data_IF_423623078868
#
_entry.id   IF_423623078868
#
_cell.length_a   1.000
_cell.length_b   1.000
_cell.length_c   1.000
_cell.angle_alpha   90.00
_cell.angle_beta   90.00
_cell.angle_gamma   90.00
#
_symmetry.space_group_name_H-M   'P 1'
#
loop_
_entity.id
_entity.type
_entity.pdbx_description
1 polymer ?
#
# COMPACT_ATOMS: atom_id res chain seq x y z
N UNK A 1 -37.44 57.90 -17.40
CA UNK A 1 -37.20 58.34 -16.11
C UNK A 1 -36.29 57.23 -16.15
N UNK A 2 -34.52 58.08 -15.66
CA UNK A 2 -32.91 57.85 -15.67
C UNK A 2 -33.19 57.75 -13.93
N UNK A 3 -32.24 56.64 -13.97
CA UNK A 3 -31.34 56.13 -12.95
C UNK A 3 -30.48 54.98 -12.69
N UNK A 4 -29.42 55.20 -13.34
CA UNK A 4 -28.20 54.66 -12.45
C UNK A 4 -27.42 53.31 -11.53
N UNK A 5 -26.59 53.42 -11.48
CA UNK A 5 -25.95 52.45 -10.94
C UNK A 5 -25.59 52.32 -9.36
N UNK A 6 -24.98 51.17 -9.04
CA UNK A 6 -24.51 50.90 -7.82
C UNK A 6 -24.24 51.73 -5.92
N UNK A 7 -24.54 51.08 -5.20
CA UNK A 7 -24.11 51.19 -3.84
C UNK A 7 -24.00 50.24 -2.91
N UNK A 8 -22.86 49.73 -3.01
CA UNK A 8 -22.50 48.64 -1.67
C UNK A 8 -21.97 49.51 -0.49
N UNK A 9 -22.39 49.58 0.34
CA UNK A 9 -22.04 50.67 1.76
C UNK A 9 -20.42 49.80 1.95
N UNK A 10 -19.25 50.30 2.25
CA UNK A 10 -18.34 50.77 2.51
C UNK A 10 -18.20 49.97 4.01
N UNK A 11 -17.47 48.97 4.26
CA UNK A 11 -16.48 49.44 5.82
C UNK A 11 -15.19 49.82 5.41
N UNK A 12 -14.73 50.78 5.77
CA UNK A 12 -13.47 51.61 5.87
C UNK A 12 -12.79 51.02 7.01
N UNK A 13 -11.77 50.31 7.23
CA UNK A 13 -11.01 50.59 8.45
C UNK A 13 -9.41 50.90 7.63
N UNK A 14 -8.88 51.68 8.55
CA UNK A 14 -7.49 52.45 7.84
C UNK A 14 -6.34 51.54 8.29
N UNK A 15 -5.56 51.83 7.48
CA UNK A 15 -4.03 51.66 7.18
C UNK A 15 -3.11 52.64 8.15
N UNK A 16 -2.01 51.50 8.63
CA UNK A 16 -0.85 51.34 9.30
C UNK A 16 -0.81 50.57 9.77
N UNK A 17 0.32 50.02 8.79
CA UNK A 17 1.62 50.29 8.31
C UNK A 17 3.03 50.24 9.35
N UNK A 18 3.57 48.57 8.76
CA UNK A 18 5.09 48.43 8.84
C UNK A 18 5.20 46.79 8.39
N UNK A 19 6.10 46.36 7.58
CA UNK A 19 6.60 45.43 7.02
C UNK A 19 7.22 44.36 8.18
N UNK A 20 7.07 43.39 7.33
CA UNK A 20 7.00 41.66 7.88
C UNK A 20 6.79 40.94 6.82
N UNK A 21 8.18 40.55 6.51
CA UNK A 21 8.21 39.58 4.95
C UNK A 21 8.37 38.41 5.36
N UNK A 22 7.21 37.54 5.89
CA UNK A 22 7.23 36.29 6.34
C UNK A 22 6.14 35.36 5.37
N UNK A 23 6.86 34.48 4.70
CA UNK A 23 6.52 33.35 3.79
C UNK A 23 5.67 32.42 4.56
N UNK A 24 4.20 32.54 4.12
CA UNK A 24 3.64 31.36 4.41
C UNK A 24 3.43 30.74 3.88
N UNK A 25 4.30 29.50 3.88
CA UNK A 25 4.75 28.33 3.24
C UNK A 25 3.22 27.64 3.00
N UNK A 26 2.83 27.31 1.90
CA UNK A 26 1.76 26.66 1.71
C UNK A 26 1.82 25.43 2.02
N UNK A 27 1.50 25.02 3.24
CA UNK A 27 1.37 23.78 3.60
C UNK A 27 0.65 23.27 2.71
N UNK A 28 1.32 22.65 1.79
CA UNK A 28 0.37 21.33 0.85
C UNK A 28 1.37 20.56 1.84
N UNK A 29 0.02 20.21 2.36
CA UNK A 29 0.11 18.70 3.77
C UNK A 29 0.45 17.96 2.48
N UNK A 30 1.75 17.34 2.63
CA UNK A 30 1.78 16.20 2.16
C UNK A 30 1.50 15.78 3.11
N UNK A 31 0.02 14.87 3.14
CA UNK A 31 -0.68 13.51 3.48
C UNK A 31 0.26 12.72 3.31
N UNK A 32 1.53 12.65 4.20
CA UNK A 32 2.02 11.41 4.29
C UNK A 32 0.69 10.24 4.30
N UNK A 33 0.99 9.13 3.22
CA UNK A 33 -0.03 7.93 3.06
C UNK A 33 0.27 7.73 4.94
N UNK A 34 -1.11 8.16 5.41
CA UNK A 34 -1.26 7.36 6.98
C UNK A 34 -1.13 6.14 6.47
N UNK A 35 -0.10 5.19 6.61
CA UNK A 35 -0.15 3.89 6.38
C UNK A 35 -1.21 3.13 7.33
N UNK A 36 -1.91 3.22 6.36
CA UNK A 36 -3.26 2.56 6.43
C UNK A 36 -2.90 0.73 7.07
N UNK A 37 -2.55 0.99 8.60
CA UNK A 37 -2.63 -0.43 9.68
C UNK A 37 -3.99 -0.85 9.15
N UNK A 38 -3.67 -1.70 8.18
CA UNK A 38 -4.94 -2.13 7.80
C UNK A 38 -4.74 -3.43 8.73
N UNK A 39 -5.89 -3.65 9.97
CA UNK A 39 -5.79 -3.81 11.25
C UNK A 39 -5.88 -5.59 10.52
N UNK A 40 -5.02 -6.41 9.66
CA UNK A 40 -5.27 -7.81 9.13
C UNK A 40 -4.89 -8.34 9.47
N UNK A 41 -5.33 -9.68 9.86
CA UNK A 41 -5.55 -10.47 10.58
C UNK A 41 -4.03 -11.96 9.81
N UNK A 42 -2.73 -10.73 10.66
CA UNK A 42 -1.84 -11.13 10.31
C UNK A 42 -1.17 -12.99 10.64
N UNK A 43 -1.75 -12.93 11.51
CA UNK A 43 -1.54 -14.77 12.11
C UNK A 43 -2.82 -15.85 11.27
N UNK A 44 -3.99 -14.92 10.57
CA UNK A 44 -4.59 -16.30 9.59
C UNK A 44 -4.13 -16.04 8.33
N UNK A 45 -3.14 -14.54 7.58
CA UNK A 45 -2.42 -15.04 6.40
C UNK A 45 -1.50 -16.05 6.64
N UNK A 46 -0.35 -15.95 7.71
CA UNK A 46 0.73 -16.86 8.08
C UNK A 46 0.26 -17.98 8.01
N UNK A 47 -0.87 -18.16 8.73
CA UNK A 47 -1.03 -19.62 8.71
C UNK A 47 -1.78 -20.27 7.38
N UNK A 48 -2.05 -19.54 6.76
CA UNK A 48 -2.88 -19.63 4.99
C UNK A 48 -1.76 -20.07 4.34
N UNK A 49 -0.54 -19.45 4.33
CA UNK A 49 0.90 -19.33 3.69
C UNK A 49 1.53 -20.83 4.42
N UNK A 50 1.50 -21.04 5.56
CA UNK A 50 2.08 -22.58 6.23
C UNK A 50 1.27 -23.22 5.43
N UNK A 51 -0.04 -23.57 5.60
CA UNK A 51 -1.12 -24.75 5.29
C UNK A 51 -0.69 -24.57 3.64
N UNK A 52 -0.40 -23.63 2.67
CA UNK A 52 0.03 -23.94 1.82
C UNK A 52 1.51 -24.48 1.24
N UNK A 53 2.31 -24.60 2.21
CA UNK A 53 3.76 -24.88 2.15
C UNK A 53 4.39 -23.84 1.57
N UNK A 54 4.29 -22.86 2.05
CA UNK A 54 4.95 -21.52 1.26
C UNK A 54 6.06 -21.25 2.57
N UNK A 55 5.87 -21.84 3.76
CA UNK A 55 6.59 -21.34 5.08
C UNK A 55 7.29 -22.44 5.15
N UNK A 56 8.69 -22.16 5.18
CA UNK A 56 10.37 -22.85 5.87
C UNK A 56 10.14 -22.84 6.76
N UNK A 57 10.41 -24.29 7.15
CA UNK A 57 10.62 -24.80 8.79
C UNK A 57 12.14 -25.61 9.24
N UNK A 58 12.89 -24.66 8.57
CA UNK A 58 14.69 -24.93 8.59
C UNK A 58 14.76 -26.16 8.10
N UNK A 59 14.54 -26.55 7.06
CA UNK A 59 15.23 -27.99 6.40
C UNK A 59 15.68 -27.36 5.34
N UNK A 60 14.59 -27.09 4.33
CA UNK A 60 14.44 -26.20 2.45
C UNK A 60 14.02 -25.37 2.35
N UNK A 61 14.57 -24.75 1.63
CA UNK A 61 14.24 -23.10 1.47
C UNK A 61 13.26 -23.22 0.16
N UNK A 62 12.67 -24.30 0.15
CA UNK A 62 12.24 -24.61 -1.63
C UNK A 62 10.76 -25.68 -1.04
N UNK A 63 10.00 -25.80 -1.21
CA UNK A 63 8.57 -26.45 -1.57
C UNK A 63 8.65 -27.45 -2.71
N UNK A 64 9.09 -28.71 -3.12
CA UNK A 64 8.86 -29.89 -4.61
C UNK A 64 7.55 -30.02 -4.34
N UNK A 65 6.98 -29.55 -6.02
CA UNK A 65 5.60 -30.17 -6.04
C UNK A 65 5.63 -30.32 -7.70
N UNK A 66 5.76 -31.49 -8.26
CA UNK A 66 5.48 -32.01 -9.84
C UNK A 66 6.90 -31.96 -9.87
N UNK A 67 8.10 -32.34 -8.72
CA UNK A 67 9.48 -32.09 -8.53
C UNK A 67 9.81 -30.77 -9.01
N UNK A 68 9.35 -29.86 -9.43
CA UNK A 68 9.50 -28.48 -9.53
C UNK A 68 9.78 -27.69 -7.86
N UNK A 69 10.98 -26.99 -7.86
CA UNK A 69 11.49 -26.07 -6.75
C UNK A 69 10.42 -24.86 -6.67
N UNK A 70 9.61 -24.77 -5.95
CA UNK A 70 9.12 -23.89 -5.58
C UNK A 70 9.34 -22.97 -4.12
N UNK A 71 10.08 -21.92 -3.97
CA UNK A 71 10.50 -20.93 -2.93
C UNK A 71 9.82 -21.24 -1.96
N UNK A 72 10.19 -20.93 -0.49
CA UNK A 72 9.80 -20.90 0.69
C UNK A 72 9.88 -19.77 1.44
N UNK A 73 8.95 -19.15 2.06
CA UNK A 73 9.38 -17.87 2.59
C UNK A 73 10.37 -18.33 3.84
N UNK A 74 11.40 -17.51 4.95
CA UNK A 74 12.36 -17.83 5.12
C UNK A 74 11.85 -18.41 6.93
N UNK A 75 10.83 -17.25 7.66
CA UNK A 75 9.78 -16.92 8.21
C UNK A 75 8.74 -16.27 7.77
N UNK A 76 8.03 -15.70 9.11
CA UNK A 76 6.68 -15.33 8.91
C UNK A 76 6.94 -13.74 8.62
N UNK A 77 7.91 -13.12 9.14
CA UNK A 77 8.25 -11.86 8.95
C UNK A 77 8.63 -11.13 7.09
N UNK A 78 9.12 -11.64 6.88
CA UNK A 78 9.38 -12.21 5.24
C UNK A 78 8.02 -12.36 4.65
N UNK A 79 7.71 -13.39 5.31
CA UNK A 79 5.97 -13.39 4.32
C UNK A 79 5.12 -12.23 4.91
N UNK A 80 4.76 -11.29 5.72
CA UNK A 80 4.36 -10.36 6.17
C UNK A 80 4.40 -9.28 5.20
N UNK A 81 5.95 -9.48 5.19
CA UNK A 81 6.60 -8.08 4.25
C UNK A 81 5.54 -8.10 2.85
N UNK A 82 5.97 -9.18 2.16
CA UNK A 82 5.70 -9.34 1.01
C UNK A 82 3.65 -9.22 0.50
N UNK A 83 3.04 -9.87 1.90
CA UNK A 83 1.44 -9.63 1.87
C UNK A 83 1.28 -7.94 1.99
N UNK A 84 1.96 -7.33 2.79
CA UNK A 84 1.88 -6.38 2.92
C UNK A 84 1.91 -5.29 1.49
N UNK A 85 2.60 -5.29 0.75
CA UNK A 85 3.14 -5.08 -0.40
C UNK A 85 1.98 -5.29 -1.41
N UNK A 86 1.39 -6.59 -1.55
CA UNK A 86 0.78 -6.85 -1.97
C UNK A 86 -0.73 -5.74 -1.81
N UNK A 87 -0.65 -6.35 -0.85
CA UNK A 87 -1.94 -5.27 -0.15
C UNK A 87 -2.24 -3.85 -0.67
N UNK A 88 -1.09 -3.06 -0.56
CA UNK A 88 -0.57 -2.07 -1.09
C UNK A 88 -1.18 -1.51 -2.35
N UNK A 89 -0.81 -2.63 -2.96
CA UNK A 89 -0.82 -2.39 -4.79
C UNK A 89 -2.22 -3.32 -4.90
N UNK A 90 -3.12 -3.67 -4.09
CA UNK A 90 -4.52 -3.95 -4.25
C UNK A 90 -5.00 -2.56 -4.14
N UNK A 91 -4.57 -1.97 -2.66
CA UNK A 91 -5.65 -0.57 -2.15
C UNK A 91 -4.61 0.74 -3.41
N UNK A 92 -4.34 0.19 -4.03
CA UNK A 92 -3.58 1.39 -5.41
C UNK A 92 -4.08 0.85 -6.19
N UNK A 93 -5.08 0.52 -6.56
CA UNK A 93 -5.77 -0.59 -8.02
C UNK A 93 -5.31 -1.06 -8.54
N UNK A 94 -4.03 -1.54 -8.44
CA UNK A 94 -3.39 -2.73 -9.29
C UNK A 94 -3.96 -3.60 -9.46
N UNK A 95 -4.20 -4.36 -10.98
CA UNK A 95 -4.74 -5.76 -11.22
C UNK A 95 -4.41 -7.12 -10.69
N UNK A 96 -4.89 -7.98 -10.43
CA UNK A 96 -4.63 -9.20 -9.57
C UNK A 96 -3.45 -9.84 -10.56
N UNK A 97 -4.21 -9.86 -12.16
CA UNK A 97 -2.81 -10.11 -13.15
C UNK A 97 -1.52 -9.81 -12.95
N UNK A 98 -1.31 -7.94 -13.06
CA UNK A 98 -0.12 -7.25 -13.26
C UNK A 98 0.81 -7.77 -11.46
N UNK A 99 -0.10 -7.78 -10.33
CA UNK A 99 0.73 -7.95 -9.14
C UNK A 99 1.06 -9.15 -8.92
N UNK A 100 0.43 -10.55 -9.25
CA UNK A 100 0.82 -11.70 -9.85
C UNK A 100 2.12 -12.65 -10.79
N UNK A 101 1.55 -11.46 -11.75
CA UNK A 101 2.77 -11.31 -12.51
C UNK A 101 4.18 -10.53 -11.69
N UNK A 102 4.02 -9.42 -11.07
CA UNK A 102 5.21 -9.18 -10.27
C UNK A 102 5.86 -10.40 -9.45
N UNK A 103 5.03 -10.64 -8.63
CA UNK A 103 5.25 -11.88 -7.57
C UNK A 103 5.78 -13.62 -8.54
N UNK A 104 5.61 -13.49 -9.80
CA UNK A 104 6.02 -14.40 -10.71
C UNK A 104 7.48 -14.12 -11.04
N UNK A 105 7.72 -13.02 -11.29
CA UNK A 105 8.98 -13.18 -11.92
C UNK A 105 9.62 -11.55 -11.29
N UNK A 106 9.39 -10.95 -10.22
CA UNK A 106 10.12 -9.59 -9.83
C UNK A 106 11.05 -10.02 -9.23
N UNK A 107 12.14 -9.75 -9.12
CA UNK A 107 13.34 -9.65 -8.56
C UNK A 107 13.43 -9.21 -6.93
N UNK A 108 13.08 -10.16 -6.23
CA UNK A 108 12.84 -10.23 -4.80
C UNK A 108 12.10 -10.43 -4.14
N UNK A 109 10.75 -10.89 -5.16
CA UNK A 109 9.41 -11.73 -4.51
C UNK A 109 10.06 -12.89 -4.98
N UNK A 110 9.98 -13.69 -4.43
CA UNK A 110 10.06 -15.27 -4.40
C UNK A 110 9.49 -15.68 -5.48
N UNK A 111 10.37 -16.15 -6.96
CA UNK A 111 9.73 -16.57 -8.21
C UNK A 111 9.26 -18.10 -7.94
N UNK A 112 7.81 -17.86 -8.09
CA UNK A 112 6.85 -19.10 -8.69
C UNK A 112 5.44 -18.59 -9.24
N UNK A 113 5.73 -18.85 -10.16
CA UNK A 113 3.51 -18.84 -10.92
C UNK A 113 3.13 -18.96 -10.28
N UNK A 114 3.24 -20.76 -9.60
CA UNK A 114 2.37 -20.94 -8.53
C UNK A 114 2.16 -20.77 -7.23
N UNK A 115 3.63 -20.30 -6.60
CA UNK A 115 2.90 -19.29 -5.06
C UNK A 115 2.16 -18.06 -5.34
N UNK A 116 2.67 -17.63 -6.60
CA UNK A 116 1.98 -16.05 -6.39
C UNK A 116 0.40 -15.65 -6.80
N UNK A 117 -0.37 -16.39 -7.00
CA UNK A 117 -1.62 -16.61 -6.80
C UNK A 117 -1.82 -16.87 -6.21
N UNK A 118 -1.52 -17.48 -4.70
CA UNK A 118 -1.86 -18.33 -3.54
C UNK A 118 -1.54 -17.24 -2.35
N UNK A 119 -0.25 -16.25 -2.61
CA UNK A 119 -0.23 -15.50 -1.79
C UNK A 119 -0.57 -13.92 -2.08
N UNK A 120 -1.14 -13.83 -3.42
CA UNK A 120 -2.12 -12.89 -3.51
C UNK A 120 -3.05 -12.64 -3.19
N UNK A 121 -4.10 -14.12 -3.16
CA UNK A 121 -5.37 -14.60 -2.50
C UNK A 121 -5.41 -14.21 -1.00
N UNK A 122 -4.81 -14.67 -0.53
CA UNK A 122 -4.00 -14.40 0.78
C UNK A 122 -4.25 -13.49 1.74
N UNK A 123 -3.23 -12.42 0.86
CA UNK A 123 -3.26 -11.03 0.85
C UNK A 123 -4.05 -10.01 1.29
N UNK A 124 -4.63 -10.55 -0.11
CA UNK A 124 -6.33 -9.84 -0.07
C UNK A 124 -6.90 -9.75 0.92
N UNK A 125 -7.44 -11.62 0.84
CA UNK A 125 -8.30 -11.77 1.95
C UNK A 125 -7.90 -11.63 3.78
N UNK A 126 -6.78 -11.46 4.00
CA UNK A 126 -6.28 -11.27 5.68
C UNK A 126 -5.70 -9.86 5.48
N UNK A 127 -5.18 -9.47 5.08
CA UNK A 127 -3.99 -8.20 4.88
C UNK A 127 -5.24 -6.23 4.57
N UNK A 128 -6.04 -6.65 3.37
CA UNK A 128 -6.35 -6.12 2.94
C UNK A 128 -7.36 -4.50 3.40
#
# INVERSE_FOLDING_TARGET
MTTKPGVYPRFRVTRWGLTGVAAFAIAIGLASPTSASAGGDTKGYIKALDAAGLMSHGGSTCNIIDGICHGQFPDGPAALQTGMRVCRQVQNGQSRASIVYELSHGEGLMPSSYNAPIIYDAATKYLC
#
